data_IF_657439758825
#
_entry.id   IF_657439758825
#
_cell.length_a   1.000
_cell.length_b   1.000
_cell.length_c   1.000
_cell.angle_alpha   90.00
_cell.angle_beta   90.00
_cell.angle_gamma   90.00
#
_symmetry.space_group_name_H-M   'P 1'
#
loop_
_entity.id
_entity.type
_entity.pdbx_description
1 polymer ?
#
# COMPACT_ATOMS: atom_id res chain seq x y z
N UNK A 1 -10.16 14.18 -16.55
CA UNK A 1 -10.11 12.33 -17.01
C UNK A 1 -9.43 11.64 -15.88
N UNK A 2 -9.60 10.99 -14.70
CA UNK A 2 -9.23 10.43 -14.04
C UNK A 2 -8.17 9.39 -14.70
N UNK A 3 -6.83 9.45 -14.76
CA UNK A 3 -6.14 8.38 -15.08
C UNK A 3 -6.50 7.24 -14.63
N UNK A 4 -6.96 6.04 -15.52
CA UNK A 4 -7.16 4.97 -14.63
C UNK A 4 -5.50 4.79 -13.89
N UNK A 5 -5.94 4.23 -12.45
CA UNK A 5 -4.83 3.40 -12.30
C UNK A 5 -3.77 2.52 -13.38
N UNK A 6 -2.48 2.46 -13.55
CA UNK A 6 -1.93 1.92 -14.77
C UNK A 6 -1.25 0.80 -14.28
N UNK A 7 -1.72 0.30 -13.13
CA UNK A 7 -1.39 -0.79 -12.74
C UNK A 7 -2.15 -1.77 -12.19
N UNK A 8 -2.60 -2.34 -13.60
CA UNK A 8 -3.24 -3.72 -13.41
C UNK A 8 -3.07 -4.78 -12.32
N UNK A 9 -3.60 -5.36 -11.96
CA UNK A 9 -3.18 -6.48 -10.64
C UNK A 9 -3.07 -7.46 -11.78
N UNK A 10 -1.24 -7.29 -11.50
CA UNK A 10 0.05 -8.23 -11.92
C UNK A 10 -0.29 -9.58 -12.09
N UNK A 11 -1.69 -10.30 -11.38
CA UNK A 11 -1.83 -11.45 -11.01
C UNK A 11 -1.03 -12.26 -9.62
N UNK A 12 -1.62 -13.17 -9.37
CA UNK A 12 -1.00 -13.95 -8.21
C UNK A 12 0.78 -14.63 -8.48
N UNK A 13 1.31 -14.70 -9.40
CA UNK A 13 2.73 -14.67 -9.78
C UNK A 13 3.49 -13.82 -9.32
N UNK A 14 2.98 -12.39 -9.60
CA UNK A 14 3.98 -11.33 -9.07
C UNK A 14 4.53 -11.40 -7.46
N UNK A 15 5.51 -11.37 -7.25
CA UNK A 15 6.88 -11.48 -6.18
C UNK A 15 6.09 -10.60 -5.04
N UNK A 16 5.73 -9.17 -5.22
CA UNK A 16 5.22 -8.63 -3.89
C UNK A 16 3.87 -9.07 -3.67
N UNK A 17 2.58 -9.61 -4.50
CA UNK A 17 1.64 -9.93 -4.43
C UNK A 17 1.69 -10.81 -3.02
N UNK A 18 2.72 -12.28 -3.32
CA UNK A 18 3.03 -13.43 -3.10
C UNK A 18 3.74 -12.94 -1.52
N UNK A 19 4.17 -12.22 -1.61
CA UNK A 19 4.47 -11.79 -0.07
C UNK A 19 3.84 -10.90 1.04
N UNK A 20 3.13 -9.97 0.05
CA UNK A 20 2.10 -9.38 1.21
C UNK A 20 1.02 -10.50 1.80
N UNK A 21 0.32 -11.31 0.61
CA UNK A 21 -0.66 -12.75 0.77
C UNK A 21 0.34 -13.80 1.64
N UNK A 22 1.79 -13.66 1.91
CA UNK A 22 2.53 -14.36 2.99
C UNK A 22 2.48 -14.10 4.33
N UNK A 23 2.73 -12.62 4.23
CA UNK A 23 2.76 -11.46 5.68
C UNK A 23 1.24 -11.55 5.81
N UNK A 24 0.35 -11.61 5.83
CA UNK A 24 -1.41 -12.14 5.55
C UNK A 24 -2.08 -13.09 6.86
N UNK A 25 -1.40 -14.45 5.56
CA UNK A 25 -1.12 -16.02 6.61
C UNK A 25 0.24 -16.13 7.65
N UNK A 26 1.11 -15.48 8.27
CA UNK A 26 1.86 -15.50 8.93
C UNK A 26 1.66 -14.96 10.37
N UNK A 27 0.88 -15.33 10.92
CA UNK A 27 0.70 -14.87 12.08
C UNK A 27 1.52 -14.02 13.62
N UNK A 28 2.62 -14.99 13.33
CA UNK A 28 3.96 -14.61 13.93
C UNK A 28 5.22 -13.68 13.48
N UNK A 29 4.61 -13.27 11.96
CA UNK A 29 5.56 -12.38 11.15
C UNK A 29 5.29 -11.12 12.25
N UNK A 30 6.63 -10.19 12.15
CA UNK A 30 7.02 -8.55 12.24
C UNK A 30 5.65 -8.29 11.35
N UNK A 31 5.19 -6.94 12.07
CA UNK A 31 3.78 -6.45 12.50
C UNK A 31 3.81 -6.10 10.74
N UNK A 32 2.26 -6.38 10.10
CA UNK A 32 1.75 -6.41 8.68
C UNK A 32 1.82 -4.68 7.97
N UNK A 33 1.63 -4.01 8.45
CA UNK A 33 2.29 -2.19 8.21
C UNK A 33 3.82 -1.96 8.00
N UNK A 34 4.70 -3.10 8.67
CA UNK A 34 6.35 -2.70 8.77
C UNK A 34 7.05 -3.09 7.05
N UNK A 35 5.94 -4.22 7.10
CA UNK A 35 5.92 -5.59 5.95
C UNK A 35 5.79 -4.85 4.05
N UNK A 36 4.45 -3.87 4.43
CA UNK A 36 3.59 -3.65 3.31
C UNK A 36 4.20 -2.02 3.57
N UNK A 37 3.79 -1.40 2.13
CA UNK A 37 3.41 -0.14 1.74
C UNK A 37 2.17 0.72 2.35
N UNK A 38 1.30 0.22 2.59
CA UNK A 38 -0.05 0.24 2.55
C UNK A 38 -0.63 0.57 1.40
N UNK A 39 -1.91 2.05 1.81
CA UNK A 39 -2.34 3.23 1.25
C UNK A 39 -1.94 4.44 1.04
N UNK A 40 -1.65 5.09 -0.01
CA UNK A 40 -1.28 6.63 0.02
C UNK A 40 -2.78 7.29 -0.75
N UNK A 41 -3.03 8.33 0.08
CA UNK A 41 -4.57 9.19 -0.08
C UNK A 41 -3.72 10.55 -0.13
N UNK A 42 -4.47 11.29 -1.35
CA UNK A 42 -4.10 12.84 -1.48
C UNK A 42 -5.47 13.20 -0.87
N UNK A 43 -5.73 14.62 -0.54
CA UNK A 43 -6.37 15.50 -0.11
C UNK A 43 -6.95 16.45 -0.87
N UNK A 44 -8.00 17.56 -0.67
CA UNK A 44 -7.79 18.59 -0.43
C UNK A 44 -7.38 19.70 1.18
N UNK A 45 -8.05 18.60 2.16
CA UNK A 45 -7.41 18.86 3.71
C UNK A 45 -7.59 17.72 3.81
N UNK A 46 -7.06 17.77 5.30
CA UNK A 46 -6.81 16.57 5.94
C UNK A 46 -7.12 17.47 7.65
N UNK A 47 -7.50 17.29 8.83
CA UNK A 47 -7.79 17.43 10.03
C UNK A 47 -8.06 16.23 11.28
N UNK A 48 -7.04 16.76 12.20
CA UNK A 48 -7.03 15.12 13.30
C UNK A 48 -8.56 16.00 14.17
N UNK A 49 -9.78 15.56 14.53
CA UNK A 49 -10.42 15.64 15.58
C UNK A 49 -10.68 14.20 16.34
N UNK A 50 -10.21 14.50 18.03
CA UNK A 50 -9.87 13.63 18.55
C UNK A 50 -8.80 12.15 18.16
N UNK A 51 -9.64 11.08 17.95
CA UNK A 51 -8.88 9.63 17.22
C UNK A 51 -9.79 9.89 16.06
N UNK A 52 -10.21 10.60 15.41
CA UNK A 52 -10.55 10.66 14.26
C UNK A 52 -9.77 11.56 12.98
N UNK A 53 -9.40 10.89 11.99
CA UNK A 53 -8.73 11.51 10.61
C UNK A 53 -10.41 11.99 9.99
N UNK A 54 -10.61 13.48 9.15
CA UNK A 54 -11.57 14.16 8.24
C UNK A 54 -10.43 14.25 7.09
N UNK A 55 -11.12 13.79 6.33
CA UNK A 55 -10.46 13.70 4.82
C UNK A 55 -11.25 14.44 3.64
N UNK A 56 -10.95 15.82 3.55
CA UNK A 56 -12.09 16.25 2.03
C UNK A 56 -11.33 16.06 0.76
N UNK A 57 -12.48 15.62 0.02
CA UNK A 57 -12.13 15.03 -1.12
C UNK A 57 -11.03 14.13 -1.31
N UNK A 58 -10.70 12.80 -0.89
CA UNK A 58 -9.25 11.98 -1.07
C UNK A 58 -9.33 10.97 -1.99
N UNK A 59 -8.80 10.55 -2.41
CA UNK A 59 -7.70 10.08 -3.92
C UNK A 59 -6.84 9.25 -3.42
N UNK A 60 -7.38 7.68 -3.76
CA UNK A 60 -5.98 6.99 -3.61
C UNK A 60 -5.34 6.67 -5.02
N UNK A 61 -3.88 7.23 -4.43
CA UNK A 61 -2.76 7.36 -5.50
C UNK A 61 -1.78 6.24 -5.04
N UNK A 62 -1.37 5.04 -4.05
CA UNK A 62 -1.36 3.75 -3.91
C UNK A 62 -1.88 3.29 -3.30
N UNK A 63 -1.57 1.98 -3.28
CA UNK A 63 -2.26 0.71 -2.38
C UNK A 63 -3.03 -0.03 -3.18
N UNK A 64 -3.07 -0.35 -4.55
CA UNK A 64 -4.16 -1.15 -5.02
C UNK A 64 -3.47 -2.89 -4.48
N UNK A 65 -2.32 -3.38 -5.00
CA UNK A 65 -1.89 -4.44 -4.13
C UNK A 65 -2.12 -5.13 -3.13
N UNK A 66 -1.43 -4.19 -1.72
CA UNK A 66 -1.92 -4.39 -0.13
C UNK A 66 -3.49 -4.49 -0.16
N UNK A 67 -4.35 -3.33 -0.80
CA UNK A 67 -5.73 -3.54 -0.29
C UNK A 67 -6.82 -5.04 -1.47
N UNK A 68 -6.07 -5.04 -2.12
CA UNK A 68 -6.51 -5.87 -2.62
C UNK A 68 -6.04 -7.71 -2.32
N UNK A 69 -5.15 -7.86 -2.09
CA UNK A 69 -4.42 -8.75 -1.20
C UNK A 69 -5.04 -9.29 0.01
N UNK A 70 -5.36 -7.87 0.63
CA UNK A 70 -6.35 -8.09 2.75
C UNK A 70 -7.95 -8.53 1.60
N UNK A 71 -8.48 -7.63 0.92
CA UNK A 71 -9.59 -8.05 0.04
C UNK A 71 -9.63 -9.68 -0.25
N UNK A 72 -8.98 -10.16 -0.72
CA UNK A 72 -8.89 -11.73 -1.55
C UNK A 72 -8.78 -12.75 -0.23
N UNK A 73 -7.61 -12.42 0.58
CA UNK A 73 -7.38 -13.29 1.88
C UNK A 73 -8.33 -13.35 2.66
N UNK A 74 -8.93 -12.30 3.16
CA UNK A 74 -10.54 -12.41 4.12
C UNK A 74 -11.40 -13.22 2.98
N UNK A 75 -11.88 -12.85 1.87
CA UNK A 75 -12.64 -13.70 1.52
C UNK A 75 -12.95 -14.71 1.13
N UNK A 76 -11.26 -15.39 1.58
CA UNK A 76 -11.55 -16.68 1.64
C UNK A 76 -11.72 -17.48 2.76
N UNK A 77 -11.47 -16.56 3.51
CA UNK A 77 -11.84 -16.57 5.40
C UNK A 77 -12.06 -15.55 6.60
N UNK A 78 -14.04 -15.67 6.27
CA UNK A 78 -14.50 -14.85 5.87
C UNK A 78 -15.11 -14.37 8.16
N UNK A 79 -14.67 -15.94 8.90
CA UNK A 79 -14.47 -15.69 9.97
C UNK A 79 -13.49 -15.46 11.00
N UNK A 80 -12.30 -14.99 10.22
CA UNK A 80 -10.78 -14.55 10.35
C UNK A 80 -11.22 -13.04 10.88
N UNK A 81 -10.82 -13.09 12.31
CA UNK A 81 -10.83 -11.88 12.78
C UNK A 81 -9.05 -11.07 12.93
N UNK A 82 -8.88 -10.22 12.31
CA UNK A 82 -7.21 -9.75 12.30
C UNK A 82 -7.07 -8.31 12.89
N UNK A 83 -6.55 -8.20 14.15
CA UNK A 83 -5.99 -6.93 14.83
C UNK A 83 -4.79 -6.47 14.46
N UNK A 84 -4.62 -6.67 13.50
CA UNK A 84 -2.85 -5.94 12.96
C UNK A 84 -3.15 -4.73 11.84
N UNK A 85 -2.50 -3.83 11.95
CA UNK A 85 -2.51 -2.47 11.95
C UNK A 85 -1.99 -2.30 10.07
N UNK A 86 -2.82 -1.57 9.44
CA UNK A 86 -2.61 -1.01 7.98
C UNK A 86 -1.97 0.38 7.68
N UNK A 87 -0.59 0.68 7.11
CA UNK A 87 -0.33 2.16 7.17
C UNK A 87 -1.17 2.93 6.14
N UNK A 88 -1.61 4.05 6.30
CA UNK A 88 -2.30 5.26 5.44
C UNK A 88 -1.57 6.63 5.73
N UNK A 89 -1.31 6.50 4.80
CA UNK A 89 -0.03 7.76 4.29
C UNK A 89 -1.23 8.59 3.94
N UNK A 90 -2.05 10.42 4.72
CA UNK A 90 -2.18 11.37 3.96
C UNK A 90 -1.65 12.21 3.93
N UNK A 91 -1.74 12.38 2.40
CA UNK A 91 -0.87 13.74 1.76
C UNK A 91 -1.87 14.88 1.29
N UNK A 92 -1.61 16.25 2.06
CA UNK A 92 -2.88 17.14 1.25
C UNK A 92 -1.41 18.30 0.31
N UNK A 93 -1.15 17.97 -1.25
CA UNK A 93 -0.47 18.88 -1.71
C UNK A 93 -0.65 20.37 -1.65
N UNK A 94 0.66 21.58 -1.59
CA UNK A 94 0.16 22.34 -1.76
C UNK A 94 -0.84 23.03 -2.93
N UNK A 95 -0.55 22.09 -3.75
CA UNK A 95 -0.83 22.89 -5.38
C UNK A 95 -1.12 21.64 -6.14
N UNK A 96 -1.06 21.89 -7.54
CA UNK A 96 -1.28 20.55 -8.56
C UNK A 96 -0.20 20.56 -8.92
N UNK A 97 1.11 21.23 -9.04
CA UNK A 97 2.36 20.26 -9.60
C UNK A 97 2.95 19.68 -8.77
N UNK A 98 2.81 19.65 -7.30
CA UNK A 98 3.78 19.01 -6.27
C UNK A 98 2.32 17.76 -6.25
N UNK A 99 1.26 17.98 -6.33
CA UNK A 99 0.24 16.79 -6.41
C UNK A 99 0.75 15.87 -7.50
N UNK A 100 0.92 16.57 -8.94
CA UNK A 100 1.46 15.44 -9.63
C UNK A 100 2.70 14.56 -9.85
N UNK A 101 3.94 15.21 -9.28
CA UNK A 101 4.71 14.89 -8.52
C UNK A 101 4.73 13.46 -7.76
N UNK A 102 4.14 13.83 -6.20
CA UNK A 102 4.06 12.88 -5.30
C UNK A 102 2.73 11.62 -6.66
N UNK A 103 1.71 11.71 -7.42
CA UNK A 103 1.23 10.93 -8.28
C UNK A 103 2.42 10.09 -8.99
N UNK A 104 3.22 10.90 -9.33
CA UNK A 104 4.30 9.99 -10.59
C UNK A 104 5.17 9.28 -9.68
N UNK A 105 5.90 9.61 -8.41
CA UNK A 105 6.34 9.06 -7.35
C UNK A 105 5.74 7.91 -6.82
N UNK A 106 4.79 8.44 -6.78
CA UNK A 106 4.18 6.82 -6.11
C UNK A 106 3.68 5.70 -7.05
N UNK A 107 3.42 5.92 -8.01
CA UNK A 107 3.17 5.24 -9.09
C UNK A 107 4.75 4.59 -9.60
N UNK A 108 5.30 4.82 -9.77
CA UNK A 108 6.56 5.07 -9.97
C UNK A 108 7.45 3.75 -9.17
N UNK A 109 7.31 3.63 -7.88
CA UNK A 109 7.64 3.19 -6.84
C UNK A 109 6.97 1.38 -7.34
N UNK A 110 7.37 0.55 -7.62
CA UNK A 110 8.36 -0.77 -7.76
C UNK A 110 8.57 -1.44 -8.92
N UNK A 111 9.66 -1.26 -9.62
CA UNK A 111 10.65 -3.04 -9.47
C UNK A 111 11.35 -3.07 -8.31
N UNK A 112 11.62 -3.66 -7.17
CA UNK A 112 12.74 -3.91 -6.55
C UNK A 112 12.97 -4.62 -7.34
N UNK A 113 14.19 -4.89 -8.43
CA UNK A 113 14.75 -6.03 -9.13
C UNK A 113 15.09 -7.12 -7.89
N UNK A 114 15.40 -8.11 -6.97
CA UNK A 114 15.59 -8.84 -6.61
C UNK A 114 16.97 -8.70 -6.12
N UNK A 115 17.86 -9.04 -7.82
CA UNK A 115 18.96 -8.57 -7.87
C UNK A 115 19.81 -7.57 -6.94
N UNK A 116 18.92 -6.41 -6.76
CA UNK A 116 19.70 -5.40 -5.98
C UNK A 116 19.64 -5.54 -4.18
N UNK A 117 18.45 -6.61 -3.88
CA UNK A 117 18.11 -7.11 -2.66
C UNK A 117 19.24 -8.20 -2.11
N UNK A 118 19.39 -9.31 -2.97
CA UNK A 118 20.45 -10.10 -2.92
C UNK A 118 21.78 -10.00 -2.83
N UNK A 119 22.16 -8.37 -3.16
CA UNK A 119 23.54 -7.67 -2.78
C UNK A 119 23.47 -7.09 -1.05
N UNK A 120 22.71 -7.39 -0.32
CA UNK A 120 22.83 -7.20 1.08
C UNK A 120 22.74 -7.93 1.65
N UNK A 121 22.73 -9.77 1.17
CA UNK A 121 22.80 -11.01 2.01
C UNK A 121 23.81 -11.01 2.10
N UNK A 122 24.43 -11.18 3.51
CA UNK A 122 25.85 -11.87 3.97
C UNK A 122 26.68 -12.53 3.24
N UNK A 123 28.07 -12.95 3.12
CA UNK A 123 28.47 -13.68 2.60
C UNK A 123 28.66 -14.65 3.50
N UNK A 124 28.34 -16.02 3.53
CA UNK A 124 28.84 -17.07 4.47
C UNK A 124 29.38 -18.01 3.99
#
# INVERSE_FOLDING_TARGET
MLEPNVRDYQGTKNVVNRAIRQSLAEATAPEFWWLNNGVTILASKCSVVGNRIVIEKPEVVNGLQTSYEIFQFFKTQPELSDARNVLVRVIVPPDEHVRSKIIRATNSQTAINEVSLRATDPIH
#
